data_IF_264504822103
#
_entry.id   IF_264504822103
#
_cell.length_a   1.000
_cell.length_b   1.000
_cell.length_c   1.000
_cell.angle_alpha   90.00
_cell.angle_beta   90.00
_cell.angle_gamma   90.00
#
_symmetry.space_group_name_H-M   'P 1'
#
loop_
_entity.id
_entity.type
_entity.pdbx_description
1 polymer ?
#
# COMPACT_ATOMS: atom_id res chain seq x y z
N UNK A 1 -7.13 1.12 -20.06
CA UNK A 1 -7.18 1.14 -18.40
C UNK A 1 -7.36 2.33 -17.90
N UNK A 2 -8.24 2.34 -16.81
CA UNK A 2 -7.79 3.82 -15.96
C UNK A 2 -7.16 3.34 -15.35
N UNK A 3 -6.27 4.57 -14.79
CA UNK A 3 -5.07 4.54 -13.72
C UNK A 3 -5.64 5.84 -12.88
N UNK A 4 -6.76 6.30 -12.31
CA UNK A 4 -6.94 6.69 -11.32
C UNK A 4 -8.76 6.55 -11.09
N UNK A 5 -8.86 6.17 -9.49
CA UNK A 5 -9.72 5.93 -8.76
C UNK A 5 -10.49 7.57 -7.70
N UNK A 6 -11.39 7.80 -8.04
CA UNK A 6 -11.98 8.40 -7.34
C UNK A 6 -12.95 8.29 -6.41
N UNK A 7 -13.33 8.18 -5.43
CA UNK A 7 -14.46 8.24 -4.38
C UNK A 7 -14.82 9.32 -3.58
N UNK A 8 -15.68 9.43 -2.67
CA UNK A 8 -15.98 10.33 -1.81
C UNK A 8 -14.94 10.70 -0.78
N UNK A 9 -14.07 9.79 -0.63
CA UNK A 9 -12.82 9.97 0.39
C UNK A 9 -11.96 9.76 -0.41
N UNK A 10 -11.36 9.24 -1.00
CA UNK A 10 -10.28 9.20 -2.02
C UNK A 10 -10.09 9.57 -3.29
N UNK A 11 -9.11 10.08 -3.86
CA UNK A 11 -8.17 10.23 -5.21
C UNK A 11 -7.39 9.68 -5.02
N UNK A 12 -7.28 8.46 -5.54
CA UNK A 12 -6.17 7.61 -6.03
C UNK A 12 -5.76 7.12 -7.19
N UNK A 13 -4.65 7.88 -7.67
CA UNK A 13 -3.72 7.36 -8.99
C UNK A 13 -2.50 6.95 -8.94
N UNK A 14 -1.63 6.68 -10.18
CA UNK A 14 -0.56 6.23 -10.43
C UNK A 14 0.04 7.26 -10.10
N UNK A 15 1.61 6.70 -9.03
CA UNK A 15 2.33 7.59 -9.05
C UNK A 15 3.31 8.82 -9.91
N UNK A 16 3.81 9.43 -9.59
CA UNK A 16 4.30 10.52 -11.27
C UNK A 16 5.60 11.31 -9.98
N UNK A 17 6.54 12.17 -10.71
CA UNK A 17 7.66 12.34 -10.23
C UNK A 17 7.25 13.41 -9.37
N UNK A 18 6.21 14.47 -9.59
CA UNK A 18 6.15 15.21 -8.67
C UNK A 18 5.45 14.67 -7.28
N UNK A 19 5.18 13.55 -7.35
CA UNK A 19 4.71 13.22 -5.58
C UNK A 19 6.11 13.21 -4.84
N UNK A 20 7.24 12.96 -5.70
CA UNK A 20 8.46 12.47 -4.82
C UNK A 20 9.03 12.80 -3.41
N UNK A 21 8.45 14.23 -3.48
CA UNK A 21 9.12 15.59 -2.01
C UNK A 21 7.48 14.58 -1.00
N UNK A 22 6.37 14.67 -1.86
CA UNK A 22 5.33 14.17 -0.40
C UNK A 22 5.37 12.65 -0.19
N UNK A 23 6.18 11.75 -0.80
CA UNK A 23 6.68 10.77 -0.66
C UNK A 23 7.70 10.36 0.94
N UNK A 24 8.36 11.60 1.12
CA UNK A 24 9.12 12.05 2.72
C UNK A 24 8.66 11.31 3.85
N UNK A 25 6.96 11.28 3.98
CA UNK A 25 6.40 11.30 5.36
C UNK A 25 5.65 9.27 5.13
N UNK A 26 5.85 8.89 3.73
CA UNK A 26 5.77 7.49 3.15
C UNK A 26 7.11 7.31 3.82
N UNK A 27 8.02 7.35 3.27
CA UNK A 27 9.39 6.65 3.46
C UNK A 27 9.42 6.65 4.86
N UNK A 28 9.02 7.64 5.56
CA UNK A 28 9.17 7.53 7.47
C UNK A 28 8.29 6.83 7.97
N UNK A 29 7.26 6.35 7.41
CA UNK A 29 6.06 5.45 7.53
C UNK A 29 6.51 4.22 7.65
N UNK A 30 7.53 3.75 6.53
CA UNK A 30 7.58 2.34 6.18
C UNK A 30 8.37 1.79 7.02
N UNK A 31 8.28 0.68 7.30
CA UNK A 31 9.17 -0.14 8.08
C UNK A 31 10.69 -0.10 8.35
N UNK A 32 10.73 -0.89 7.12
CA UNK A 32 12.35 -0.62 6.99
C UNK A 32 12.90 0.37 6.55
N UNK A 33 12.21 1.23 5.85
CA UNK A 33 13.27 2.40 5.36
C UNK A 33 12.82 3.90 6.11
N UNK A 34 11.62 3.99 7.10
CA UNK A 34 11.51 4.72 8.18
C UNK A 34 13.31 5.21 8.82
N UNK A 35 13.65 3.69 8.74
CA UNK A 35 15.01 3.49 9.68
C UNK A 35 16.14 4.71 9.38
N UNK A 36 16.10 4.29 7.73
CA UNK A 36 17.31 4.91 6.95
C UNK A 36 16.72 6.48 7.07
N UNK A 37 15.36 6.90 7.55
CA UNK A 37 14.92 8.04 6.91
C UNK A 37 15.54 8.76 8.21
N UNK A 38 15.56 8.11 8.91
CA UNK A 38 15.53 8.76 10.57
C UNK A 38 16.95 9.10 10.71
N UNK A 39 17.81 8.61 10.06
CA UNK A 39 19.42 8.61 10.04
C UNK A 39 19.60 9.62 9.46
N UNK A 40 18.75 9.36 7.98
CA UNK A 40 19.58 9.93 6.75
C UNK A 40 18.36 10.92 5.65
N UNK A 41 17.59 11.61 6.01
CA UNK A 41 16.38 11.92 5.64
C UNK A 41 16.38 12.01 3.69
N UNK A 42 17.59 12.63 3.35
CA UNK A 42 17.53 12.62 1.69
C UNK A 42 17.91 11.45 1.05
N UNK A 43 18.74 10.95 1.90
CA UNK A 43 19.19 9.45 1.45
C UNK A 43 18.16 8.54 1.14
N UNK A 44 17.56 8.44 2.91
CA UNK A 44 15.92 7.28 2.83
C UNK A 44 14.99 7.59 1.75
N UNK A 45 14.98 9.07 1.41
CA UNK A 45 13.80 9.53 0.80
C UNK A 45 14.37 8.80 -0.82
N UNK A 46 15.41 9.11 -1.36
CA UNK A 46 16.48 8.68 -2.58
C UNK A 46 16.44 7.22 -2.54
N UNK A 47 16.39 6.73 -1.33
CA UNK A 47 16.56 5.01 -1.91
C UNK A 47 15.11 4.63 -1.90
N UNK A 48 14.34 5.01 -1.20
CA UNK A 48 13.01 4.54 -1.08
C UNK A 48 11.86 4.88 -2.42
N UNK A 49 12.45 6.12 -3.25
CA UNK A 49 11.89 6.67 -4.09
C UNK A 49 12.44 6.00 -5.65
N UNK A 50 13.76 5.37 -5.51
CA UNK A 50 14.21 4.40 -6.53
C UNK A 50 14.03 3.16 -6.40
N UNK A 51 14.02 2.57 -5.54
CA UNK A 51 13.48 1.39 -4.88
C UNK A 51 12.13 0.75 -5.39
N UNK A 52 11.36 1.93 -5.32
CA UNK A 52 9.52 1.90 -5.43
C UNK A 52 9.43 2.08 -7.31
N UNK A 53 10.29 3.48 -7.91
CA UNK A 53 9.77 3.62 -8.97
C UNK A 53 10.82 2.86 -10.15
N UNK A 54 11.88 2.10 -10.05
CA UNK A 54 12.89 1.45 -11.19
C UNK A 54 12.12 -0.03 -10.99
N UNK A 55 11.63 -0.60 -10.21
CA UNK A 55 11.13 -1.55 -10.23
C UNK A 55 9.79 -2.19 -11.56
N UNK A 56 10.02 -2.69 -12.30
CA UNK A 56 8.99 -2.59 -13.60
C UNK A 56 7.93 -3.66 -13.22
N UNK A 57 7.93 -4.67 -12.16
CA UNK A 57 7.39 -5.76 -11.32
C UNK A 57 5.97 -5.07 -10.69
N UNK A 58 6.26 -3.25 -10.38
CA UNK A 58 5.35 -3.23 -9.26
C UNK A 58 4.62 -1.85 -10.10
N UNK A 59 3.17 -1.68 -9.67
CA UNK A 59 2.05 -0.71 -10.14
C UNK A 59 1.94 0.19 -8.50
N UNK A 60 2.22 1.04 -8.50
CA UNK A 60 2.18 2.34 -7.28
C UNK A 60 1.22 3.41 -7.63
N UNK A 61 0.76 3.76 -6.51
CA UNK A 61 -0.39 4.57 -6.49
C UNK A 61 -0.06 5.61 -5.33
N UNK A 62 -0.55 6.59 -5.83
CA UNK A 62 -0.52 7.58 -4.86
C UNK A 62 -2.22 7.54 -3.96
N UNK A 63 -2.60 8.25 -3.15
CA UNK A 63 -3.47 8.02 -2.38
C UNK A 63 -3.77 9.21 -1.64
N UNK A 64 -4.51 10.30 -1.97
CA UNK A 64 -4.96 11.58 -1.86
C UNK A 64 -6.34 11.44 -0.75
N UNK A 65 -6.51 12.33 0.10
CA UNK A 65 -7.72 12.93 0.72
C UNK A 65 -8.36 13.86 -0.21
N UNK A 66 -9.45 14.15 -0.01
CA UNK A 66 -10.03 15.71 -0.51
C UNK A 66 -9.45 16.48 -0.36
N UNK A 67 -9.01 16.98 0.54
CA UNK A 67 -8.45 18.29 1.13
C UNK A 67 -6.96 18.57 0.11
N UNK A 68 -6.30 17.51 -0.30
CA UNK A 68 -5.18 17.43 -1.44
C UNK A 68 -3.90 16.61 -0.34
N UNK A 69 -4.49 16.58 0.75
CA UNK A 69 -3.37 15.74 1.73
C UNK A 69 -3.14 14.26 1.36
N UNK A 70 -1.47 14.13 0.92
CA UNK A 70 -1.08 12.99 0.71
C UNK A 70 -1.81 11.65 1.79
N UNK A 71 -2.01 10.69 1.78
CA UNK A 71 -2.88 9.65 3.01
C UNK A 71 -1.97 8.70 2.81
N UNK A 72 -1.23 8.16 1.87
CA UNK A 72 -0.06 7.13 1.47
C UNK A 72 -0.25 7.02 0.16
N UNK A 73 0.40 5.58 0.04
CA UNK A 73 1.20 4.71 -0.73
C UNK A 73 -0.03 3.44 -0.74
N UNK A 74 -0.52 2.80 -2.04
CA UNK A 74 -0.98 1.37 -2.38
C UNK A 74 -0.10 0.83 -3.70
N UNK A 75 0.06 -0.52 -3.56
CA UNK A 75 0.84 -0.64 -4.38
C UNK A 75 0.63 -2.49 -4.38
N UNK A 76 0.60 -2.85 -6.18
CA UNK A 76 0.52 -4.79 -6.23
C UNK A 76 1.99 -4.41 -6.32
N UNK A 77 2.75 -5.47 -5.96
CA UNK A 77 4.11 -5.94 -6.16
C UNK A 77 4.16 -7.38 -7.04
N UNK A 78 5.13 -8.04 -7.81
CA UNK A 78 5.65 -9.06 -8.28
C UNK A 78 3.95 -9.78 -9.39
N UNK A 79 3.64 -7.91 -9.99
CA UNK A 79 2.67 -8.55 -11.63
C UNK A 79 2.93 -9.30 -12.20
N UNK A 80 4.09 -10.31 -12.26
CA UNK A 80 4.28 -11.10 -13.29
C UNK A 80 3.95 -12.24 -12.78
N UNK A 81 4.11 -12.44 -11.01
CA UNK A 81 3.50 -13.52 -10.18
C UNK A 81 2.03 -13.99 -10.77
N UNK A 82 1.97 -15.21 -10.44
CA UNK A 82 0.22 -15.57 -10.73
C UNK A 82 -0.54 -14.30 -9.72
N UNK A 83 -0.03 -14.64 -8.75
CA UNK A 83 -0.91 -13.70 -7.71
C UNK A 83 0.07 -12.26 -6.96
N UNK A 84 -0.32 -11.17 -7.69
CA UNK A 84 0.62 -10.10 -6.92
C UNK A 84 0.38 -9.68 -5.51
N UNK A 85 1.33 -9.08 -5.01
CA UNK A 85 1.18 -9.15 -3.49
C UNK A 85 0.91 -7.75 -3.22
N UNK A 86 0.32 -7.16 -1.86
CA UNK A 86 -0.16 -6.13 -1.41
C UNK A 86 0.91 -5.17 -1.08
N UNK A 87 0.93 -3.85 -0.82
CA UNK A 87 1.52 -3.05 0.15
C UNK A 87 0.93 -1.53 0.11
N UNK A 88 0.82 -1.68 1.76
CA UNK A 88 0.07 -0.40 1.83
C UNK A 88 0.66 0.43 2.99
N UNK A 89 0.85 1.89 3.23
CA UNK A 89 1.51 2.69 3.74
C UNK A 89 0.50 3.99 4.29
N UNK A 90 -0.24 3.93 5.31
CA UNK A 90 -0.98 5.34 5.30
C UNK A 90 0.65 6.30 6.33
N UNK A 91 0.78 7.20 6.06
CA UNK A 91 1.21 8.40 6.66
C UNK A 91 0.77 8.43 8.06
N UNK A 92 1.96 8.59 8.92
CA UNK A 92 1.84 8.78 10.55
C UNK A 92 0.81 9.31 11.19
N UNK A 93 0.71 10.62 10.59
CA UNK A 93 -0.38 11.81 10.73
C UNK A 93 -2.12 11.08 10.98
N UNK A 94 -2.14 10.03 9.62
CA UNK A 94 -3.68 9.97 9.45
C UNK A 94 -3.32 8.22 10.10
N UNK A 95 -2.72 7.21 10.46
CA UNK A 95 -2.81 6.38 10.97
C UNK A 95 -3.69 6.15 12.59
N UNK A 96 -4.24 5.24 12.67
CA UNK A 96 -5.53 4.70 13.87
C UNK A 96 -6.92 5.29 13.44
N UNK A 97 -7.18 5.96 12.38
CA UNK A 97 -8.57 6.62 11.86
C UNK A 97 -9.48 5.78 11.08
N UNK A 98 -8.78 4.46 10.60
CA UNK A 98 -9.85 3.76 9.83
C UNK A 98 -9.51 3.67 8.46
N UNK A 99 -8.72 4.12 8.34
CA UNK A 99 -8.57 4.84 6.49
C UNK A 99 -8.03 3.69 5.64
N UNK A 100 -7.36 2.36 6.82
CA UNK A 100 -6.65 1.49 5.96
C UNK A 100 -7.52 0.47 5.45
N UNK A 101 -8.48 0.22 6.52
CA UNK A 101 -9.81 -0.79 6.25
C UNK A 101 -10.10 0.17 4.78
N UNK A 102 -11.13 1.02 4.81
CA UNK A 102 -11.75 1.75 4.02
C UNK A 102 -10.91 1.90 2.63
N UNK A 103 -9.68 2.12 2.26
CA UNK A 103 -9.09 2.17 1.27
C UNK A 103 -9.14 0.77 0.66
N UNK A 104 -8.16 -0.26 1.39
CA UNK A 104 -8.21 -1.53 1.06
C UNK A 104 -9.74 -1.55 0.51
N UNK A 105 -11.10 -1.48 0.86
CA UNK A 105 -11.93 -2.10 0.24
C UNK A 105 -12.43 -1.53 -0.89
N UNK A 106 -12.51 0.02 -1.11
CA UNK A 106 -12.46 0.58 -2.23
C UNK A 106 -11.50 0.26 -3.53
N UNK A 107 -10.16 0.41 -3.13
CA UNK A 107 -9.24 0.40 -4.41
C UNK A 107 -8.91 -1.28 -5.10
N UNK A 108 -8.75 -2.19 -3.67
CA UNK A 108 -9.14 -3.72 -4.10
C UNK A 108 -10.06 -4.02 -4.89
N UNK A 109 -10.94 -3.63 -4.97
CA UNK A 109 -12.09 -3.72 -5.62
C UNK A 109 -12.25 -3.49 -6.96
N UNK A 110 -11.84 -1.93 -6.89
CA UNK A 110 -11.42 -1.49 -8.45
C UNK A 110 -10.18 -2.31 -9.12
N UNK A 111 -9.37 -2.77 -8.43
CA UNK A 111 -8.24 -3.32 -9.13
C UNK A 111 -8.58 -4.85 -9.40
N UNK A 112 -9.88 -5.34 -8.89
CA UNK A 112 -10.34 -6.60 -9.47
C UNK A 112 -11.02 -6.49 -10.48
N UNK A 113 -11.68 -5.45 -10.76
CA UNK A 113 -12.82 -4.86 -12.00
C UNK A 113 -12.12 -4.53 -13.27
N UNK A 114 -11.36 -3.54 -12.53
CA UNK A 114 -10.10 -3.25 -13.70
C UNK A 114 -8.69 -3.80 -14.18
N UNK A 115 -8.27 -4.52 -13.50
CA UNK A 115 -7.41 -5.65 -13.77
C UNK A 115 -7.49 -7.08 -13.83
N UNK A 116 -8.32 -7.45 -13.21
CA UNK A 116 -8.94 -8.58 -13.78
C UNK A 116 -8.19 -9.65 -12.29
N UNK A 117 -7.33 -8.82 -11.03
CA UNK A 117 -7.26 -10.16 -10.15
C UNK A 117 -8.30 -10.49 -9.13
N UNK A 118 -8.18 -11.46 -8.77
CA UNK A 118 -8.98 -12.36 -7.84
C UNK A 118 -8.95 -12.57 -6.65
N UNK A 119 -7.19 -12.57 -6.44
CA UNK A 119 -6.46 -13.24 -4.96
C UNK A 119 -5.37 -11.94 -5.23
N UNK A 120 -5.41 -11.47 -3.75
CA UNK A 120 -4.25 -10.51 -3.19
C UNK A 120 -3.29 -11.03 -2.26
N UNK A 121 -2.21 -11.15 -2.69
CA UNK A 121 -1.66 -12.14 -1.84
C UNK A 121 -0.44 -10.80 -0.41
N UNK A 122 -0.31 -11.54 0.65
CA UNK A 122 0.38 -10.39 1.62
C UNK A 122 1.37 -10.95 2.86
N UNK A 123 1.93 -10.24 2.59
CA UNK A 123 3.19 -10.82 3.63
C UNK A 123 2.66 -9.81 5.13
N UNK A 124 3.15 -10.30 6.45
CA UNK A 124 2.91 -9.02 7.19
C UNK A 124 4.19 -9.55 8.30
N UNK A 125 5.01 -8.85 9.13
CA UNK A 125 5.85 -8.76 9.73
C UNK A 125 4.85 -9.35 11.09
N UNK A 126 5.23 -10.40 11.78
CA UNK A 126 5.06 -10.92 12.57
C UNK A 126 4.54 -9.42 14.18
N UNK A 127 5.62 -8.55 14.17
CA UNK A 127 6.08 -8.05 14.87
C UNK A 127 4.74 -6.68 14.78
N UNK A 128 4.48 -6.46 13.33
CA UNK A 128 3.60 -5.65 12.73
C UNK A 128 1.88 -5.37 13.45
N UNK A 129 1.33 -5.84 14.65
CA UNK A 129 0.25 -5.92 14.94
C UNK A 129 -0.74 -4.82 14.13
N UNK A 130 -0.44 -3.82 13.76
CA UNK A 130 -1.22 -2.55 13.09
C UNK A 130 -1.87 -3.14 12.08
N UNK A 131 -0.80 -3.82 11.16
CA UNK A 131 -1.48 -4.44 9.97
C UNK A 131 -1.82 -6.08 10.49
N UNK A 132 -1.76 -6.69 11.46
CA UNK A 132 -2.23 -7.48 11.52
C UNK A 132 -3.59 -7.36 12.00
N UNK A 133 -4.38 -6.23 12.30
CA UNK A 133 -5.32 -6.18 12.58
C UNK A 133 -5.82 -5.64 11.95
N UNK A 134 -5.91 -4.99 11.06
CA UNK A 134 -6.39 -4.75 9.62
C UNK A 134 -6.64 -5.50 8.65
N UNK A 135 -5.92 -6.74 8.23
CA UNK A 135 -6.24 -7.80 7.93
C UNK A 135 -7.17 -8.89 8.51
N UNK A 136 -7.17 -9.03 9.51
CA UNK A 136 -8.34 -9.50 10.71
C UNK A 136 -9.52 -8.96 10.14
N UNK A 137 -9.49 -7.87 10.36
CA UNK A 137 -10.90 -7.14 10.07
C UNK A 137 -11.34 -7.39 8.56
N UNK A 138 -10.15 -7.65 7.80
CA UNK A 138 -10.81 -7.62 6.45
C UNK A 138 -10.97 -9.16 5.89
N UNK A 139 -11.03 -9.94 7.24
CA UNK A 139 -11.11 -11.91 7.00
C UNK A 139 -10.23 -12.14 5.93
N UNK A 140 -8.67 -11.83 5.82
CA UNK A 140 -7.84 -12.25 5.40
C UNK A 140 -7.93 -13.89 5.59
N UNK A 141 -7.14 -14.81 4.68
CA UNK A 141 -7.08 -15.83 5.06
C UNK A 141 -5.75 -16.39 5.13
N UNK A 142 -5.26 -16.98 6.25
CA UNK A 142 -4.03 -17.02 6.89
C UNK A 142 -3.45 -18.26 5.72
N UNK A 143 -2.25 -18.55 4.74
CA UNK A 143 -1.88 -19.21 4.47
C UNK A 143 -0.71 -20.01 5.33
N UNK A 144 -0.18 -19.08 5.90
CA UNK A 144 1.14 -19.79 6.69
C UNK A 144 1.72 -18.87 7.63
N UNK A 145 2.10 -19.33 8.90
CA UNK A 145 2.18 -18.33 10.10
C UNK A 145 3.88 -18.73 10.43
N UNK A 146 4.81 -17.71 10.50
CA UNK A 146 6.32 -17.83 10.41
C UNK A 146 6.54 -16.16 11.44
N UNK A 147 7.36 -15.87 11.27
CA UNK A 147 8.02 -14.77 11.40
C UNK A 147 7.85 -13.54 10.79
N UNK A 148 7.38 -14.21 9.18
CA UNK A 148 6.32 -13.62 8.37
C UNK A 148 5.20 -14.62 8.74
N UNK A 149 3.85 -13.37 8.35
CA UNK A 149 2.68 -13.87 8.17
C UNK A 149 2.20 -13.96 6.61
N UNK A 150 2.22 -14.90 6.24
CA UNK A 150 1.93 -14.84 4.98
C UNK A 150 -0.05 -15.48 4.63
N UNK A 151 -1.05 -14.56 4.21
CA UNK A 151 -2.31 -14.39 3.73
C UNK A 151 -2.64 -14.06 2.73
N UNK A 152 -3.60 -13.78 2.39
CA UNK A 152 -4.27 -13.40 1.08
C UNK A 152 -5.90 -13.40 1.29
N UNK A 153 -6.29 -12.05 -0.05
CA UNK A 153 -7.77 -11.87 0.59
C UNK A 153 -7.83 -12.47 -0.70
N UNK A 154 -9.16 -12.96 -1.23
CA UNK A 154 -10.59 -13.00 -1.84
C UNK A 154 -11.18 -11.65 -2.83
N UNK A 155 -11.53 -11.67 -4.03
CA UNK A 155 -11.87 -10.44 -4.61
C UNK A 155 -13.03 -10.83 -5.62
N UNK A 156 -14.03 -9.86 -5.66
CA UNK A 156 -14.08 -8.34 -4.97
C UNK A 156 -14.55 -8.93 -3.11
N UNK A 157 -14.37 -7.45 -2.51
CA UNK A 157 -14.66 -7.69 -0.87
C UNK A 157 -16.21 -6.95 -0.90
N UNK A 158 -16.62 -7.98 0.06
CA UNK A 158 -18.19 -7.26 0.39
C UNK A 158 -18.20 -6.55 1.00
#
# INVERSE_FOLDING_TARGET
MEQEYHSEVFDIRRVSENDKELFREVAKAEYLFGRLYDVEPDIGLKVYWESMTEDDTEINYSVFLKNGDLLGRVALQGIDNKFPELAIIIVKQYQGQGYGELLLKEWLNWICTTMGYHRINIRIDSSNTRSIKLFQKLKAIVDREEYIIYCHLDLPME
#
